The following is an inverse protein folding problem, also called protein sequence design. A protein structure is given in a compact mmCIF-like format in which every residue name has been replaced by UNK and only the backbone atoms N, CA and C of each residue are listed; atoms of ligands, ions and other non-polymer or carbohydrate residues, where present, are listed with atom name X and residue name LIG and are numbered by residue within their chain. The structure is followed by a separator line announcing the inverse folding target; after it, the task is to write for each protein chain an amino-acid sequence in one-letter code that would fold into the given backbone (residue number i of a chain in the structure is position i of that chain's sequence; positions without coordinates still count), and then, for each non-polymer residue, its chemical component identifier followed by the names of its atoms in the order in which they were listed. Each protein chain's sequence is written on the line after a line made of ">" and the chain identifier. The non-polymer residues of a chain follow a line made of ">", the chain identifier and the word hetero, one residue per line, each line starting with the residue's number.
data_IF_221509440775
#
_entry.id   IF_221509440775
#
_cell.length_a   1.000
_cell.length_b   1.000
_cell.length_c   1.000
_cell.angle_alpha   90.00
_cell.angle_beta   90.00
_cell.angle_gamma   90.00
#
_symmetry.space_group_name_H-M   'P 1'
#
loop_
_entity.id
_entity.type
_entity.pdbx_description
1 polymer ?
#
# COMPACT_ATOMS: atom_id res chain seq x y z
N UNK A 1 10.66 16.22 11.27
CA UNK A 1 10.81 15.26 10.37
C UNK A 1 9.62 15.15 9.37
N UNK A 2 10.10 14.94 7.85
CA UNK A 2 9.65 15.02 6.89
C UNK A 2 8.57 13.69 7.12
N UNK A 3 7.46 12.95 7.14
CA UNK A 3 7.01 11.15 6.55
C UNK A 3 6.85 11.23 5.06
N UNK A 4 7.55 10.26 4.93
CA UNK A 4 7.61 9.96 3.36
C UNK A 4 6.85 8.71 3.06
N UNK A 5 5.48 9.07 2.22
CA UNK A 5 4.93 7.93 1.40
C UNK A 5 4.88 7.76 0.77
N UNK A 6 5.36 6.78 0.14
CA UNK A 6 5.06 6.12 -1.24
C UNK A 6 4.17 5.51 -2.18
N UNK A 7 4.62 4.95 -2.91
CA UNK A 7 3.09 4.48 -3.69
C UNK A 7 3.95 3.34 -4.80
N UNK A 8 3.01 2.14 -5.15
CA UNK A 8 3.93 1.43 -5.91
C UNK A 8 2.71 0.43 -6.64
N UNK A 9 2.86 0.61 -7.95
CA UNK A 9 1.92 -0.26 -8.83
C UNK A 9 2.75 -1.38 -9.42
N UNK A 10 2.27 -2.85 -8.69
CA UNK A 10 3.28 -3.78 -9.29
C UNK A 10 1.87 -5.01 -10.08
N UNK A 11 2.42 -4.99 -11.19
CA UNK A 11 1.72 -6.56 -11.73
C UNK A 11 2.18 -7.79 -11.49
N UNK A 12 3.53 -8.33 -11.47
CA UNK A 12 3.66 -9.41 -10.47
C UNK A 12 4.59 -8.94 -9.56
N UNK A 13 5.40 -10.39 -8.85
CA UNK A 13 5.88 -10.33 -7.94
C UNK A 13 5.61 -8.82 -6.96
N UNK A 14 4.55 -8.39 -6.51
CA UNK A 14 4.35 -7.21 -5.91
C UNK A 14 5.34 -6.89 -4.92
N UNK A 15 5.29 -8.05 -3.78
CA UNK A 15 5.71 -7.91 -2.67
C UNK A 15 7.12 -7.64 -2.39
N UNK A 16 7.99 -8.37 -3.29
CA UNK A 16 9.57 -8.11 -3.44
C UNK A 16 9.82 -6.66 -4.21
N UNK A 17 8.92 -6.42 -5.19
CA UNK A 17 9.43 -4.66 -6.40
C UNK A 17 9.07 -3.98 -5.04
N UNK A 18 7.64 -3.99 -3.79
CA UNK A 18 7.25 -3.02 -2.87
C UNK A 18 8.31 -2.41 -2.23
N UNK A 19 9.05 -3.98 -1.58
CA UNK A 19 9.43 -3.76 -0.59
C UNK A 19 10.80 -3.20 -0.91
N UNK A 20 11.41 -3.52 -1.96
CA UNK A 20 12.79 -2.79 -2.45
C UNK A 20 12.68 -1.21 -2.53
N UNK A 21 11.13 -0.84 -3.42
CA UNK A 21 10.83 0.51 -3.40
C UNK A 21 10.99 1.26 -1.95
N UNK A 22 10.59 0.15 -1.45
CA UNK A 22 10.50 1.22 0.71
C UNK A 22 11.94 1.40 1.05
N UNK A 23 12.57 0.40 0.58
CA UNK A 23 14.05 0.61 1.21
C UNK A 23 14.93 1.31 0.21
N UNK A 24 14.78 1.36 -0.97
CA UNK A 24 15.59 2.37 -2.07
C UNK A 24 15.21 3.62 -2.12
N UNK A 25 13.79 4.09 -1.74
CA UNK A 25 13.49 5.66 -1.29
C UNK A 25 13.53 5.98 -0.19
N UNK A 26 13.90 5.19 0.72
CA UNK A 26 13.93 5.16 1.92
C UNK A 26 12.24 5.82 2.90
N UNK A 27 11.36 5.14 2.25
CA UNK A 27 9.91 5.50 2.95
C UNK A 27 9.69 4.94 4.40
N UNK A 28 9.06 5.81 4.51
CA UNK A 28 8.20 5.63 6.41
C UNK A 28 7.11 4.36 6.15
N UNK A 29 6.15 4.69 4.91
CA UNK A 29 5.30 4.13 4.79
C UNK A 29 5.56 3.71 2.98
N UNK A 30 4.69 2.06 2.61
CA UNK A 30 4.89 2.24 1.00
C UNK A 30 3.11 1.82 1.09
N UNK A 31 2.39 2.12 -0.22
CA UNK A 31 0.96 1.79 -0.42
C UNK A 31 1.25 0.80 -1.83
N UNK A 32 1.17 -0.29 -1.43
CA UNK A 32 1.18 -1.29 -2.83
C UNK A 32 0.16 -1.37 -2.98
N UNK A 33 -0.36 -1.22 -4.22
CA UNK A 33 -1.93 -1.27 -5.33
C UNK A 33 -1.06 -2.42 -6.16
N UNK A 34 -2.38 -3.94 -6.14
CA UNK A 34 -1.71 -4.43 -7.30
C UNK A 34 -3.28 -4.91 -8.10
N UNK A 35 -2.94 -5.27 -9.03
CA UNK A 35 -4.41 -5.90 -9.50
C UNK A 35 -4.51 -7.63 -8.90
N UNK A 36 -5.78 -7.62 -8.75
CA UNK A 36 -6.56 -9.25 -8.48
C UNK A 36 -6.71 -9.83 -9.26
N UNK A 37 -5.70 -11.33 -8.96
CA UNK A 37 -6.15 -12.18 -10.32
C UNK A 37 -7.67 -12.74 -10.53
N UNK A 38 -7.96 -12.99 -11.60
CA UNK A 38 -9.01 -13.29 -11.90
C UNK A 38 -10.46 -11.53 -11.78
N UNK A 39 -9.83 -11.04 -11.50
CA UNK A 39 -10.98 -9.55 -11.61
C UNK A 39 -11.10 -9.23 -12.89
N UNK A 40 -12.56 -9.46 -13.54
CA UNK A 40 -12.34 -8.89 -14.89
C UNK A 40 -13.33 -7.74 -14.50
N UNK A 41 -12.18 -6.52 -14.88
CA UNK A 41 -12.50 -5.67 -13.85
C UNK A 41 -12.42 -4.32 -15.19
N UNK A 42 -13.18 -4.17 -16.04
CA UNK A 42 -13.85 -3.23 -16.91
C UNK A 42 -14.78 -2.79 -15.95
N UNK A 43 -14.06 -1.57 -15.33
CA UNK A 43 -15.00 -0.66 -15.09
C UNK A 43 -15.28 -0.81 -13.34
N UNK A 44 -14.90 -1.79 -13.00
CA UNK A 44 -14.45 -1.91 -11.60
C UNK A 44 -13.39 -0.88 -11.33
N UNK A 45 -14.01 -0.09 -10.11
CA UNK A 45 -13.05 0.66 -9.36
C UNK A 45 -12.31 0.03 -7.91
N UNK A 46 -12.42 -1.11 -7.42
CA UNK A 46 -12.00 -1.58 -6.41
C UNK A 46 -10.40 -1.16 -6.33
N UNK A 47 -9.93 -0.85 -5.75
CA UNK A 47 -8.36 -1.32 -5.40
C UNK A 47 -8.08 -2.44 -4.14
N UNK A 48 -7.20 -2.59 -4.46
CA UNK A 48 -6.45 -4.24 -3.79
C UNK A 48 -5.24 -3.55 -3.30
N UNK A 49 -4.70 -4.14 -2.08
CA UNK A 49 -3.58 -3.92 -1.83
C UNK A 49 -2.72 -4.08 -0.61
N UNK A 50 -1.29 -3.22 -0.11
CA UNK A 50 -0.93 -3.46 1.17
C UNK A 50 -0.49 -2.25 1.88
N UNK A 51 -0.45 -1.63 2.88
CA UNK A 51 0.29 -0.85 3.45
C UNK A 51 1.74 -1.18 4.06
N UNK A 52 3.15 -0.66 3.46
CA UNK A 52 4.12 -1.28 4.69
C UNK A 52 4.60 -0.29 5.28
N UNK A 53 4.85 -0.57 6.34
CA UNK A 53 5.92 0.78 7.49
C UNK A 53 7.23 -0.15 7.37
N UNK A 54 8.14 1.46 7.70
CA UNK A 54 9.70 1.19 7.54
C UNK A 54 10.01 0.00 8.40
N UNK A 55 9.46 -0.54 9.40
CA UNK A 55 9.92 -1.97 9.92
C UNK A 55 9.36 -3.66 9.33
N UNK A 56 8.85 -3.07 7.89
CA UNK A 56 8.58 -4.14 6.81
C UNK A 56 6.82 -4.86 7.73
N UNK A 57 6.62 -4.12 8.85
CA UNK A 57 5.10 -4.66 8.66
C UNK A 57 4.16 -4.34 7.93
N UNK A 58 3.70 -5.65 7.38
CA UNK A 58 2.40 -5.90 5.93
C UNK A 58 0.86 -5.55 7.00
N UNK A 59 0.21 -4.48 6.10
CA UNK A 59 -0.95 -4.89 6.71
C UNK A 59 -2.07 -4.44 5.34
N UNK A 60 -2.56 -5.31 5.80
CA UNK A 60 -3.81 -6.29 4.49
C UNK A 60 -4.57 -4.93 3.85
N UNK A 61 -4.89 -4.29 3.35
CA UNK A 61 -5.64 -3.40 2.91
C UNK A 61 -7.18 -3.64 2.59
N UNK A 62 -6.79 -5.14 1.92
CA UNK A 62 -8.18 -5.53 1.26
C UNK A 62 -8.50 -5.09 0.30
N UNK A 63 -9.32 -5.42 -1.11
CA UNK A 63 -10.35 -5.30 -2.20
C UNK A 63 -11.16 -4.04 -1.46
N UNK A 64 -11.21 -2.63 -2.12
CA UNK A 64 -12.17 -2.03 -2.18
C UNK A 64 -12.21 -1.16 -2.74
N UNK A 65 -13.74 0.09 -2.28
CA UNK A 65 -13.39 1.16 -4.30
C UNK A 65 -12.42 2.36 -3.38
N UNK A 66 -12.56 2.92 -4.06
CA UNK A 66 -11.55 3.78 -4.36
C UNK A 66 -11.13 4.87 -2.74
N UNK A 67 -12.56 5.53 -2.09
CA UNK A 67 -12.26 6.56 -0.87
C UNK A 67 -12.47 5.15 0.02
N UNK A 68 -12.98 4.52 0.07
CA UNK A 68 -12.67 3.30 1.39
C UNK A 68 -10.85 2.64 1.60
N UNK A 69 -10.50 3.07 0.54
CA UNK A 69 -9.43 2.68 0.38
C UNK A 69 -8.44 3.61 0.98
N UNK A 70 -8.53 4.74 0.54
CA UNK A 70 -7.69 6.06 0.67
C UNK A 70 -7.66 6.21 2.65
N UNK A 71 -8.83 6.01 2.93
CA UNK A 71 -9.96 6.19 4.22
C UNK A 71 -8.82 5.30 5.06
N UNK A 72 -8.73 3.77 4.76
CA UNK A 72 -8.08 3.13 5.65
C UNK A 72 -6.46 3.28 5.85
N UNK A 73 -5.97 4.01 4.27
CA UNK A 73 -4.38 4.19 4.25
C UNK A 73 -3.98 5.33 4.98
N UNK A 74 -5.20 6.25 5.38
CA UNK A 74 -4.87 7.76 6.24
C UNK A 74 -4.94 7.07 8.09
N UNK A 75 -5.69 6.09 7.92
CA UNK A 75 -5.86 5.65 9.39
C UNK A 75 -5.03 4.80 10.15
N UNK A 76 -4.60 3.97 9.28
CA UNK A 76 -3.11 2.93 9.41
C UNK A 76 -1.94 3.73 9.48
N UNK A 77 -1.62 4.49 8.87
CA UNK A 77 -0.90 5.62 9.05
C UNK A 77 -0.63 6.80 10.20
N UNK A 78 -1.59 7.33 10.43
CA UNK A 78 -2.14 7.90 11.80
C UNK A 78 -1.91 6.71 13.20
N UNK A 79 -2.23 5.72 13.09
CA UNK A 79 -2.00 4.61 13.97
C UNK A 79 -0.67 4.35 14.32
N UNK A 80 -0.16 4.01 13.16
CA UNK A 80 1.56 2.95 13.03
C UNK A 80 2.37 4.64 12.86
N UNK A 81 2.37 6.10 12.87
CA UNK A 81 3.60 6.64 12.66
C UNK A 81 4.13 7.05 14.09
N UNK A 82 3.15 6.89 15.11
CA UNK A 82 3.95 6.97 16.21
C UNK A 82 4.88 5.66 17.00
N UNK A 83 4.86 4.59 16.05
CA UNK A 83 5.34 3.63 16.53
C UNK A 83 6.87 3.51 15.83
N UNK A 84 6.82 4.33 14.81
CA UNK A 84 7.96 4.34 14.07
C UNK A 84 9.80 4.91 14.38
#
# INVERSE_FOLDING_TARGET
>A
PKLIVGFAFETNRHKFYAKKKLIDKNCDFLILNYPKKNTKIFGDKKNNGYLIDRNLNWFNLGTMNKNNFAKKIIKLIILNNNKL
#
